data_IF_285619002131
#
_entry.id   IF_285619002131
#
_cell.length_a   1.000
_cell.length_b   1.000
_cell.length_c   1.000
_cell.angle_alpha   90.00
_cell.angle_beta   90.00
_cell.angle_gamma   90.00
#
_symmetry.space_group_name_H-M   'P 1'
#
loop_
_entity.id
_entity.type
_entity.pdbx_description
1 polymer ?
#
# COMPACT_ATOMS: atom_id res chain seq x y z
N UNK A 1 -0.06 -4.33 -21.79
CA UNK A 1 -0.21 -4.42 -20.58
C UNK A 1 -1.14 -3.27 -20.32
N UNK A 2 -2.32 -3.75 -19.78
CA UNK A 2 -3.74 -2.56 -19.11
C UNK A 2 -2.68 -1.72 -18.09
N UNK A 3 -2.76 -0.38 -18.36
CA UNK A 3 -2.34 0.51 -16.91
C UNK A 3 -3.40 0.07 -15.96
N UNK A 4 -2.98 -0.27 -14.84
CA UNK A 4 -4.24 -0.21 -13.66
C UNK A 4 -4.65 0.96 -13.76
N UNK A 5 -6.47 0.92 -13.54
CA UNK A 5 -7.36 2.14 -13.20
C UNK A 5 -7.07 3.20 -11.77
N UNK A 6 -6.56 2.43 -11.24
CA UNK A 6 -6.56 2.56 -9.84
C UNK A 6 -4.89 2.31 -9.03
N UNK A 7 -4.27 2.91 -8.36
CA UNK A 7 -3.00 2.29 -7.37
C UNK A 7 -3.36 3.48 -6.19
N UNK A 8 -3.99 2.09 -5.00
CA UNK A 8 -4.15 2.58 -3.66
C UNK A 8 -2.75 1.97 -2.68
N UNK A 9 -2.07 3.17 -2.55
CA UNK A 9 -0.90 3.00 -1.61
C UNK A 9 -1.51 2.80 0.00
N UNK A 10 -1.17 2.39 0.33
CA UNK A 10 -1.60 1.35 1.98
C UNK A 10 -0.16 1.37 3.07
N UNK A 11 -0.42 2.40 3.79
CA UNK A 11 0.95 2.46 4.54
C UNK A 11 0.88 1.48 5.68
N UNK A 12 1.74 0.72 6.22
CA UNK A 12 1.30 -0.15 7.25
C UNK A 12 2.39 -0.35 8.25
N UNK A 13 2.09 -0.55 9.56
CA UNK A 13 3.32 -0.07 10.61
C UNK A 13 2.58 -0.91 11.80
N UNK A 14 3.43 -2.31 12.03
CA UNK A 14 2.91 -3.16 13.20
C UNK A 14 1.75 -3.62 13.22
N UNK A 15 0.80 -3.96 11.60
CA UNK A 15 0.30 -4.17 11.49
C UNK A 15 -0.48 -5.82 10.57
N UNK A 16 0.50 -6.27 11.51
CA UNK A 16 0.94 -8.18 10.89
C UNK A 16 -0.34 -8.87 11.47
N UNK A 17 -1.23 -8.20 12.24
CA UNK A 17 -2.71 -9.41 12.80
C UNK A 17 -3.64 -8.27 12.03
N UNK A 18 -4.01 -7.39 11.88
CA UNK A 18 -5.02 -6.34 10.87
C UNK A 18 -4.71 -6.91 9.59
N UNK A 19 -3.65 -6.58 8.80
CA UNK A 19 -3.77 -6.28 7.50
C UNK A 19 -3.86 -7.57 6.76
N UNK A 20 -3.13 -8.51 6.66
CA UNK A 20 -3.57 -10.20 6.38
C UNK A 20 -5.00 -10.62 5.97
N UNK A 21 -5.68 -10.06 7.07
CA UNK A 21 -7.58 -10.31 7.04
C UNK A 21 -8.08 -9.08 6.25
N UNK A 22 -7.27 -8.07 5.78
CA UNK A 22 -7.88 -6.81 5.15
C UNK A 22 -7.63 -6.98 3.79
N UNK A 23 -6.38 -7.67 3.65
CA UNK A 23 -5.81 -8.25 2.37
C UNK A 23 -6.46 -9.25 1.88
N UNK A 24 -6.73 -10.09 2.61
CA UNK A 24 -7.70 -11.82 2.48
C UNK A 24 -9.07 -11.11 1.60
N UNK A 25 -9.97 -10.39 2.93
CA UNK A 25 -10.84 -9.69 1.89
C UNK A 25 -11.03 -9.06 0.79
N UNK A 26 -10.03 -7.92 0.39
CA UNK A 26 -9.66 -7.43 -0.96
C UNK A 26 -9.73 -8.49 -1.54
N UNK A 27 -8.68 -9.37 -1.40
CA UNK A 27 -8.49 -10.15 -2.79
C UNK A 27 -9.73 -11.14 -3.36
N UNK A 28 -10.33 -11.63 -1.91
CA UNK A 28 -11.81 -11.93 -2.26
C UNK A 28 -12.93 -11.39 -2.84
N UNK A 29 -12.97 -10.18 -2.45
CA UNK A 29 -13.74 -9.13 -3.65
C UNK A 29 -13.41 -8.93 -5.04
N UNK A 30 -12.37 -8.63 -4.83
CA UNK A 30 -11.28 -8.69 -6.23
C UNK A 30 -11.72 -10.15 -7.30
N UNK A 31 -11.37 -10.77 -6.69
CA UNK A 31 -11.98 -12.27 -7.11
C UNK A 31 -13.86 -12.62 -8.09
N UNK A 32 -14.28 -12.26 -6.97
CA UNK A 32 -15.73 -12.01 -7.00
C UNK A 32 -16.55 -11.08 -7.77
N UNK A 33 -15.79 -10.09 -7.71
CA UNK A 33 -16.80 -8.60 -8.35
C UNK A 33 -15.53 -8.46 -9.98
N UNK A 34 -16.41 -7.71 -11.12
CA UNK A 34 -15.82 -7.27 -12.16
C UNK A 34 -16.14 -5.91 -11.40
N UNK A 35 -14.16 -5.58 -11.71
CA UNK A 35 -13.75 -4.35 -11.41
C UNK A 35 -12.84 -4.21 -12.38
N UNK A 36 -12.42 -2.80 -12.39
CA UNK A 36 -11.84 -2.00 -13.08
C UNK A 36 -10.16 -2.57 -12.67
N UNK A 37 -8.94 -2.43 -13.79
CA UNK A 37 -7.34 -3.21 -12.94
C UNK A 37 -7.31 -2.51 -11.58
N UNK A 38 -6.87 -2.73 -10.59
CA UNK A 38 -6.08 -2.15 -9.42
C UNK A 38 -5.25 -2.60 -8.93
N UNK A 39 -4.16 -1.53 -8.85
CA UNK A 39 -3.53 -2.01 -7.85
C UNK A 39 -2.84 -1.72 -6.50
N UNK A 40 -2.56 -2.33 -5.66
CA UNK A 40 -2.41 -2.07 -4.43
C UNK A 40 -1.24 -2.53 -4.05
N UNK A 41 -0.73 -1.15 -3.80
CA UNK A 41 1.12 -0.89 -3.24
C UNK A 41 0.92 -0.79 -1.25
N UNK A 42 1.24 -2.17 -0.53
CA UNK A 42 1.33 -1.67 0.71
C UNK A 42 3.03 -1.47 1.04
N UNK A 43 2.78 -0.10 1.92
CA UNK A 43 3.98 0.28 1.90
C UNK A 43 4.15 0.40 3.71
N UNK A 44 5.66 -0.66 4.26
CA UNK A 44 5.76 -0.81 5.50
C UNK A 44 6.45 0.40 5.59
N UNK A 45 6.60 0.60 6.97
CA UNK A 45 7.56 2.17 7.60
C UNK A 45 8.36 1.54 8.35
N UNK A 46 8.77 0.44 8.90
CA UNK A 46 9.63 -0.15 9.44
C UNK A 46 8.75 -0.43 10.58
N UNK A 47 8.04 -1.57 10.29
CA UNK A 47 7.26 -2.48 11.17
C UNK A 47 8.49 -3.82 11.85
N UNK A 48 8.44 -4.09 13.27
CA UNK A 48 9.09 -5.26 14.13
C UNK A 48 9.19 -6.23 12.89
N UNK A 49 10.20 -6.99 13.22
CA UNK A 49 10.41 -8.09 12.19
C UNK A 49 9.15 -8.97 11.58
N UNK A 50 9.10 -9.84 13.02
CA UNK A 50 7.36 -10.08 12.66
C UNK A 50 6.10 -10.04 12.44
N UNK A 51 6.44 -8.35 12.65
CA UNK A 51 5.14 -8.30 11.52
C UNK A 51 5.06 -7.39 10.30
N UNK A 52 6.05 -7.19 10.49
CA UNK A 52 6.74 -6.89 8.48
C UNK A 52 6.65 -8.52 8.06
N UNK A 53 7.35 -9.80 8.28
CA UNK A 53 6.80 -10.74 7.78
C UNK A 53 5.58 -11.11 7.79
N UNK A 54 4.50 -11.11 8.71
CA UNK A 54 3.07 -11.31 8.34
C UNK A 54 2.72 -10.60 7.58
N UNK A 55 2.89 -9.29 7.57
CA UNK A 55 2.27 -7.91 6.74
C UNK A 55 2.86 -8.97 4.61
N UNK A 56 4.11 -8.91 4.74
CA UNK A 56 4.77 -9.54 2.98
C UNK A 56 4.35 -10.74 3.12
N UNK A 57 4.00 -11.85 3.84
CA UNK A 57 3.35 -13.40 3.59
C UNK A 57 1.99 -13.30 3.05
N UNK A 58 1.59 -12.41 3.66
CA UNK A 58 -0.32 -11.93 3.32
C UNK A 58 0.00 -10.99 1.94
N UNK A 59 0.37 -10.43 1.67
CA UNK A 59 0.65 -9.85 0.18
C UNK A 59 1.11 -10.91 -0.53
N UNK A 60 1.94 -11.12 -0.53
CA UNK A 60 2.90 -12.43 -1.49
C UNK A 60 1.57 -13.81 -1.72
N UNK A 61 0.46 -14.30 -0.56
CA UNK A 61 -0.45 -14.54 -0.81
C UNK A 61 -1.37 -14.24 -1.45
N UNK A 62 -1.83 -13.29 -1.48
CA UNK A 62 -2.75 -12.11 -2.15
C UNK A 62 -2.41 -12.33 -3.83
N UNK A 63 -1.27 -11.79 -3.89
CA UNK A 63 -0.87 -11.40 -5.14
C UNK A 63 -0.71 -13.15 -6.06
N UNK A 64 -0.36 -14.07 -5.42
CA UNK A 64 -0.27 -15.29 -6.01
C UNK A 64 -1.55 -16.07 -6.46
N UNK A 65 -2.90 -15.75 -5.59
CA UNK A 65 -4.10 -15.85 -5.69
C UNK A 65 -4.62 -15.35 -7.23
N UNK A 66 -4.58 -13.87 -6.92
CA UNK A 66 -4.75 -13.60 -8.29
C UNK A 66 -4.14 -13.62 -9.09
N UNK A 67 -3.04 -14.14 -9.34
CA UNK A 67 -2.11 -14.51 -10.52
C UNK A 67 -2.88 -16.14 -11.26
N UNK A 68 -3.02 -16.86 -10.06
CA UNK A 68 -3.88 -18.32 -10.38
C UNK A 68 -4.82 -18.21 -11.17
N UNK A 69 -5.73 -16.91 -10.15
CA UNK A 69 -7.18 -16.80 -11.00
C UNK A 69 -7.14 -16.04 -12.68
N UNK A 70 -5.86 -15.34 -13.08
CA UNK A 70 -6.00 -15.00 -14.25
C UNK A 70 -6.23 -13.20 -13.71
N UNK A 71 -6.27 -13.01 -12.85
CA UNK A 71 -7.10 -11.40 -12.21
C UNK A 71 -5.83 -10.31 -12.92
N UNK A 72 -6.45 -9.51 -13.28
CA UNK A 72 -5.87 -8.07 -14.01
C UNK A 72 -5.47 -7.32 -12.64
N UNK A 73 -5.91 -7.59 -11.38
CA UNK A 73 -5.74 -6.95 -10.30
C UNK A 73 -3.94 -7.32 -9.49
N UNK A 74 -3.22 -6.14 -8.73
CA UNK A 74 -1.59 -6.58 -8.69
C UNK A 74 -1.76 -6.05 -6.87
N UNK A 75 -0.96 -6.86 -6.25
CA UNK A 75 -0.91 -6.55 -4.95
C UNK A 75 1.12 -6.56 -4.97
N UNK A 76 1.25 -5.44 -4.24
CA UNK A 76 2.52 -5.37 -4.09
C UNK A 76 3.02 -4.93 -2.56
N UNK A 77 4.52 -5.14 -2.08
CA UNK A 77 4.72 -5.31 -0.68
C UNK A 77 6.17 -4.56 -0.76
N UNK A 78 6.24 -3.38 -0.12
CA UNK A 78 7.35 -2.27 -0.42
C UNK A 78 7.92 -2.08 1.37
N UNK A 79 9.17 -2.36 1.42
CA UNK A 79 9.59 -2.04 2.32
C UNK A 79 10.52 -0.50 2.68
N UNK A 80 10.04 0.29 3.35
CA UNK A 80 10.52 1.23 3.29
C UNK A 80 11.85 1.82 4.80
N UNK A 81 12.72 2.35 4.77
CA UNK A 81 13.66 2.39 6.03
C UNK A 81 13.21 2.66 6.82
N UNK A 82 13.12 2.03 7.83
CA UNK A 82 12.46 2.68 9.26
C UNK A 82 13.28 3.89 9.29
N UNK A 83 12.13 5.25 9.52
CA UNK A 83 12.03 6.41 10.06
C UNK A 83 12.66 6.82 11.44
N UNK A 84 13.87 7.09 11.65
CA UNK A 84 14.43 6.91 12.70
C UNK A 84 13.98 8.33 13.49
N UNK A 85 13.13 9.35 13.21
CA UNK A 85 12.91 10.63 13.47
C UNK A 85 11.55 10.44 15.30
N UNK A 86 11.64 9.53 15.59
CA UNK A 86 10.34 9.39 16.54
C UNK A 86 11.29 9.56 18.07
N UNK A 87 12.39 10.16 18.11
CA UNK A 87 12.73 10.56 19.76
C UNK A 87 14.01 11.89 19.52
N UNK A 88 12.92 12.72 20.11
CA UNK A 88 13.55 14.15 20.97
C UNK A 88 12.52 14.94 20.91
N UNK A 89 12.45 15.52 22.75
CA UNK A 89 11.89 15.97 23.51
C UNK A 89 12.27 17.19 23.80
N UNK A 90 11.89 18.57 22.91
CA UNK A 90 12.37 19.75 23.12
C UNK A 90 11.78 21.03 22.89
N UNK A 91 11.35 21.93 23.57
CA UNK A 91 10.04 22.60 23.18
C UNK A 91 10.67 23.80 22.22
N UNK A 92 9.85 24.85 21.73
CA UNK A 92 9.71 25.83 21.37
C UNK A 92 10.51 26.63 19.92
N UNK A 93 9.74 26.37 18.77
CA UNK A 93 10.84 27.17 17.51
C UNK A 93 11.45 26.36 16.55
N UNK A 94 11.12 26.42 15.35
CA UNK A 94 11.38 25.58 13.82
C UNK A 94 11.17 24.60 13.56
N UNK A 95 9.97 24.65 12.80
CA UNK A 95 10.09 23.18 11.47
C UNK A 95 10.78 23.80 11.21
N UNK A 96 11.90 22.86 11.07
CA UNK A 96 12.98 22.30 9.96
C UNK A 96 12.48 21.57 9.32
N UNK A 97 12.46 21.68 8.02
CA UNK A 97 12.02 21.37 6.78
C UNK A 97 13.72 20.63 6.54
N UNK A 98 13.53 19.26 6.67
CA UNK A 98 14.63 18.37 6.06
C UNK A 98 14.46 18.26 4.70
N UNK A 99 14.92 19.13 4.17
CA UNK A 99 15.43 19.19 2.40
C UNK A 99 15.90 17.60 2.25
N UNK A 100 15.56 17.18 2.16
CA UNK A 100 16.13 15.41 1.40
C UNK A 100 15.92 15.77 0.14
N UNK A 101 17.15 16.99 -0.66
CA UNK A 101 16.90 16.45 -2.41
C UNK A 101 17.93 15.34 -2.09
N UNK A 102 17.31 13.85 -2.17
CA UNK A 102 17.73 13.13 -3.29
C UNK A 102 17.12 11.68 -3.32
N UNK A 103 16.29 11.55 -4.83
CA UNK A 103 16.13 10.68 -5.04
C UNK A 103 14.57 9.82 -4.55
N UNK A 104 13.32 11.02 -4.17
CA UNK A 104 12.13 10.07 -4.10
C UNK A 104 12.28 8.73 -5.43
N UNK A 105 11.89 7.94 -5.07
CA UNK A 105 11.74 7.02 -6.21
C UNK A 105 10.34 7.22 -6.98
N UNK A 106 10.61 7.52 -7.89
CA UNK A 106 9.59 8.16 -9.04
C UNK A 106 8.46 7.16 -9.14
N UNK A 107 7.05 7.19 -8.53
CA UNK A 107 6.24 6.41 -8.54
C UNK A 107 4.67 7.51 -8.23
N UNK A 108 5.07 8.94 -8.09
CA UNK A 108 4.00 9.79 -8.22
C UNK A 108 3.17 9.65 -9.62
N UNK A 109 2.96 8.70 -10.21
CA UNK A 109 2.29 9.41 -11.17
C UNK A 109 0.99 9.57 -10.69
N UNK A 110 0.27 10.75 -11.12
CA UNK A 110 -1.07 11.22 -10.74
C UNK A 110 -1.94 10.28 -11.63
N UNK A 111 -2.74 10.03 -10.60
CA UNK A 111 -3.78 9.22 -11.27
C UNK A 111 -4.91 10.48 -12.16
N UNK A 112 -4.90 10.20 -13.51
CA UNK A 112 -5.99 10.73 -14.41
C UNK A 112 -7.14 11.11 -13.73
N UNK A 113 -7.35 12.70 -13.84
CA UNK A 113 -8.46 13.29 -13.25
C UNK A 113 -9.60 12.16 -13.39
N UNK A 114 -10.40 11.11 -12.38
CA UNK A 114 -11.49 10.43 -12.44
C UNK A 114 -12.73 11.50 -11.89
N UNK A 115 -13.63 11.85 -12.65
CA UNK A 115 -14.63 12.47 -11.89
C UNK A 115 -15.66 11.58 -11.21
N UNK A 116 -15.54 10.66 -10.22
CA UNK A 116 -16.66 9.97 -9.49
C UNK A 116 -15.82 9.49 -8.10
N UNK A 117 -16.70 9.84 -6.88
CA UNK A 117 -15.73 9.39 -5.64
C UNK A 117 -15.36 7.67 -5.55
N UNK A 118 -14.41 7.45 -5.05
CA UNK A 118 -13.82 6.08 -4.47
C UNK A 118 -15.25 5.14 -3.84
N UNK A 119 -16.16 5.93 -2.97
CA UNK A 119 -17.00 5.78 -2.24
C UNK A 119 -18.26 5.12 -3.61
N UNK A 120 -18.17 5.35 -4.28
CA UNK A 120 -19.43 5.18 -5.87
C UNK A 120 -19.54 3.76 -6.22
N UNK A 121 -18.33 3.11 -6.15
CA UNK A 121 -18.12 1.39 -5.97
C UNK A 121 -18.68 0.40 -5.30
N UNK A 122 -19.01 1.06 -4.62
CA UNK A 122 -18.46 0.51 -2.98
C UNK A 122 -20.42 0.02 -2.62
N UNK A 123 -21.14 0.77 -3.23
CA UNK A 123 -22.79 0.10 -3.08
C UNK A 123 -23.08 -1.30 -3.98
#
# INVERSE_FOLDING_TARGET
MHAPFVSVVIPAYNEGERLPRFVAELTRVFLERSAPPVEFVVVDDGSAPKQAELQRASVEAAQARLATAGARHQFTYVAAPRNQERARPSGSAGVTRQRASRGWPSWTRMAPSAPRSFTDWWR
#
